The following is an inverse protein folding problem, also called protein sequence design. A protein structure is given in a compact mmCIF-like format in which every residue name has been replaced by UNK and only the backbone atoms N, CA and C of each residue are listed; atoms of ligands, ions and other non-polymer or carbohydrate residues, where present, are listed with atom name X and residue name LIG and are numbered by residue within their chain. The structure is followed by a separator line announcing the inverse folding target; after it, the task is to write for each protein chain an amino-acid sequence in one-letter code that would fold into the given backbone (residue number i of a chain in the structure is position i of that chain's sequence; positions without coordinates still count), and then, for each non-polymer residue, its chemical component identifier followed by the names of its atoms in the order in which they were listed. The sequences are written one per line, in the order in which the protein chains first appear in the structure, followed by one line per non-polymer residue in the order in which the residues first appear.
data_IF_314553858567
#
_entry.id   IF_314553858567
#
_cell.length_a   1.000
_cell.length_b   1.000
_cell.length_c   1.000
_cell.angle_alpha   90.00
_cell.angle_beta   90.00
_cell.angle_gamma   90.00
#
_symmetry.space_group_name_H-M   'P 1'
#
loop_
_entity.id
_entity.type
_entity.pdbx_description
1 polymer ?
#
# COMPACT_ATOMS: atom_id res chain seq x y z
N UNK A 1 -7.33 12.92 32.04
CA UNK A 1 -6.72 13.39 30.53
C UNK A 1 -8.76 13.37 30.09
N UNK A 2 -8.90 14.95 29.53
CA UNK A 2 -10.29 14.93 28.92
C UNK A 2 -9.92 14.46 27.86
N UNK A 3 -10.85 13.34 27.12
CA UNK A 3 -10.79 12.77 25.83
C UNK A 3 -11.42 13.54 25.15
N UNK A 4 -10.81 14.20 23.94
CA UNK A 4 -10.97 14.74 22.40
C UNK A 4 -11.44 13.42 21.71
N UNK A 5 -12.36 13.59 21.02
CA UNK A 5 -12.98 12.91 20.10
C UNK A 5 -12.12 12.81 18.97
N UNK A 6 -10.92 12.16 18.66
CA UNK A 6 -9.71 11.88 18.10
C UNK A 6 -10.17 11.34 16.84
N UNK A 7 -10.00 11.73 15.40
CA UNK A 7 -10.59 11.65 14.48
C UNK A 7 -9.45 10.57 14.05
N UNK A 8 -9.95 9.18 13.79
CA UNK A 8 -8.71 8.27 12.76
C UNK A 8 -9.67 8.18 11.49
N UNK A 9 -8.19 8.51 10.90
CA UNK A 9 -8.29 8.11 9.43
C UNK A 9 -7.15 6.58 9.19
N UNK A 10 -8.32 5.84 8.56
CA UNK A 10 -7.38 4.42 8.46
C UNK A 10 -7.62 4.35 7.37
N UNK A 11 -7.15 4.96 6.14
CA UNK A 11 -6.73 5.09 4.76
C UNK A 11 -6.85 6.06 3.94
N UNK A 12 -5.21 5.97 4.01
CA UNK A 12 -4.20 7.23 3.39
C UNK A 12 -3.61 6.66 2.31
N UNK A 13 -2.84 7.17 1.80
CA UNK A 13 -1.95 7.11 0.21
C UNK A 13 -0.76 7.92 1.37
N UNK A 14 0.52 7.79 1.04
CA UNK A 14 1.84 8.65 0.94
C UNK A 14 2.98 7.44 1.00
N UNK A 15 4.00 8.30 -0.36
CA UNK A 15 5.11 7.42 -0.63
C UNK A 15 6.33 8.32 -0.29
N UNK A 16 6.83 7.12 0.94
CA UNK A 16 8.28 7.33 1.55
C UNK A 16 8.82 7.51 0.14
N UNK A 17 9.94 8.40 0.67
CA UNK A 17 10.96 9.08 -0.30
C UNK A 17 11.83 7.64 -0.99
N UNK A 18 12.24 6.89 0.35
CA UNK A 18 12.71 5.32 -0.41
C UNK A 18 11.68 4.42 -0.96
N UNK A 19 10.45 4.75 -1.30
CA UNK A 19 9.72 3.96 -1.96
C UNK A 19 9.67 4.49 -3.52
N UNK A 20 9.86 6.15 -3.49
CA UNK A 20 9.83 6.75 -4.38
C UNK A 20 11.46 7.01 -5.68
N UNK A 21 12.14 6.83 -4.65
CA UNK A 21 13.87 6.21 -5.43
C UNK A 21 13.63 4.82 -6.12
N UNK A 22 13.25 3.49 -5.40
CA UNK A 22 13.10 2.47 -5.19
C UNK A 22 12.20 2.49 -6.79
N UNK A 23 10.74 2.85 -6.69
CA UNK A 23 10.08 2.79 -8.04
C UNK A 23 10.87 3.99 -9.48
N UNK A 24 12.01 4.27 -9.17
CA UNK A 24 12.54 5.44 -9.89
C UNK A 24 14.16 4.72 -10.44
N UNK A 25 14.59 3.71 -9.71
CA UNK A 25 15.51 2.80 -10.22
C UNK A 25 15.01 1.67 -11.38
N UNK A 26 13.55 1.61 -10.92
CA UNK A 26 13.19 0.27 -11.55
C UNK A 26 13.08 0.25 -12.94
N UNK A 27 13.36 -0.33 -14.06
CA UNK A 27 13.42 -0.65 -15.78
C UNK A 27 12.09 -0.49 -16.31
N UNK A 28 11.22 -1.08 -15.37
CA UNK A 28 9.85 -2.18 -15.60
C UNK A 28 8.65 -1.29 -15.34
N UNK A 29 7.45 -1.28 -15.35
CA UNK A 29 6.46 -1.06 -14.81
C UNK A 29 6.22 -1.95 -13.34
N UNK A 30 5.50 -1.65 -11.90
CA UNK A 30 5.75 -0.17 -11.83
C UNK A 30 7.17 0.57 -11.57
N UNK A 31 6.94 1.71 -12.14
CA UNK A 31 8.23 2.36 -12.36
C UNK A 31 7.87 3.85 -12.34
N UNK A 32 8.55 4.63 -11.97
CA UNK A 32 8.37 6.36 -11.57
C UNK A 32 9.45 7.10 -12.74
N UNK A 33 8.95 7.32 -13.68
CA UNK A 33 10.12 8.40 -14.44
C UNK A 33 9.94 10.07 -14.29
N UNK A 34 10.37 10.67 -13.22
CA UNK A 34 10.26 11.97 -13.10
C UNK A 34 9.51 11.77 -11.93
N UNK A 35 7.81 12.03 -11.87
CA UNK A 35 6.87 12.10 -11.40
C UNK A 35 5.55 11.42 -12.16
N UNK A 36 5.94 10.77 -13.82
CA UNK A 36 5.09 9.71 -14.34
C UNK A 36 5.28 8.44 -13.87
N UNK A 37 4.10 8.43 -13.63
CA UNK A 37 4.08 6.85 -12.60
C UNK A 37 3.21 5.82 -14.28
N UNK A 38 4.26 4.77 -14.46
CA UNK A 38 3.79 3.58 -15.28
C UNK A 38 3.44 2.66 -14.89
N UNK A 39 2.38 1.99 -15.08
CA UNK A 39 1.63 0.77 -14.62
C UNK A 39 1.67 -0.20 -15.97
N UNK A 40 1.68 -1.58 -15.88
CA UNK A 40 1.31 -2.83 -16.90
C UNK A 40 -0.29 -2.49 -17.51
N UNK A 41 -1.01 -2.11 -16.61
CA UNK A 41 -2.55 -2.85 -16.60
C UNK A 41 -3.32 -0.96 -17.28
N UNK A 42 -2.57 0.23 -16.34
CA UNK A 42 -3.36 1.47 -16.80
C UNK A 42 -2.69 1.95 -17.43
N UNK A 43 -3.08 3.31 -18.18
CA UNK A 43 -2.51 4.60 -18.53
C UNK A 43 -1.53 5.57 -17.69
N UNK A 44 -0.27 5.84 -18.42
CA UNK A 44 0.90 6.84 -17.62
C UNK A 44 -0.48 7.32 -16.75
N UNK A 45 0.48 7.73 -15.29
CA UNK A 45 -0.42 8.71 -14.62
C UNK A 45 0.12 9.71 -14.14
N UNK A 46 0.25 11.03 -14.09
CA UNK A 46 0.91 12.15 -13.21
C UNK A 46 0.69 12.15 -11.80
N UNK A 47 1.52 12.16 -11.17
CA UNK A 47 1.48 11.89 -9.72
C UNK A 47 2.17 13.11 -9.23
N UNK A 48 0.83 13.80 -8.37
CA UNK A 48 1.28 15.03 -7.68
C UNK A 48 1.93 15.12 -6.94
N UNK A 49 3.33 15.46 -6.85
CA UNK A 49 4.86 15.53 -5.96
C UNK A 49 4.63 15.82 -4.24
N UNK A 50 3.06 17.01 -4.52
CA UNK A 50 2.30 17.72 -3.05
C UNK A 50 1.62 16.63 -2.52
N UNK A 51 1.46 15.31 -3.08
CA UNK A 51 0.47 14.68 -2.40
C UNK A 51 1.22 13.75 -1.47
N UNK A 52 2.73 13.36 -1.89
CA UNK A 52 3.49 12.62 -0.92
C UNK A 52 4.67 13.26 -0.08
N UNK A 53 4.37 14.91 0.05
CA UNK A 53 5.35 15.74 0.92
C UNK A 53 4.93 15.72 2.67
N UNK A 54 5.97 14.57 3.10
CA UNK A 54 5.48 14.10 4.21
C UNK A 54 4.82 15.55 5.42
N UNK A 55 5.98 16.74 5.83
CA UNK A 55 5.54 18.07 6.17
C UNK A 55 4.19 18.79 5.81
N UNK A 56 4.04 19.10 4.64
CA UNK A 56 2.67 19.36 4.68
C UNK A 56 1.54 18.10 5.08
N UNK A 57 1.66 16.95 4.71
CA UNK A 57 0.94 15.86 4.95
C UNK A 57 0.30 15.79 6.51
N UNK A 58 1.96 15.90 7.16
CA UNK A 58 1.47 15.87 8.69
C UNK A 58 0.88 17.46 9.30
N UNK A 59 0.85 18.45 8.41
CA UNK A 59 0.70 19.56 8.83
C UNK A 59 -1.23 19.46 8.42
N UNK A 60 -1.46 19.25 7.66
CA UNK A 60 -2.82 18.65 6.89
C UNK A 60 -3.25 18.16 8.20
N UNK A 61 -2.89 16.57 8.50
CA UNK A 61 -2.90 16.03 9.24
C UNK A 61 -3.72 16.73 10.72
N UNK A 62 -2.97 17.19 11.07
CA UNK A 62 -3.04 18.19 12.39
C UNK A 62 -3.99 19.13 12.42
N UNK A 63 -4.17 19.66 11.36
CA UNK A 63 -5.66 20.59 10.64
C UNK A 63 -6.75 20.31 10.77
N UNK A 64 -6.92 19.26 10.39
CA UNK A 64 -8.32 18.12 10.23
C UNK A 64 -8.36 17.47 11.45
N UNK A 65 -7.58 17.83 12.83
CA UNK A 65 -7.98 17.19 14.43
C UNK A 65 -7.65 15.46 14.06
N UNK A 66 -6.76 14.83 13.04
CA UNK A 66 -6.56 13.34 13.23
C UNK A 66 -5.28 13.12 14.17
N UNK A 67 -5.83 12.09 15.35
CA UNK A 67 -5.11 11.76 16.32
C UNK A 67 -4.17 10.33 15.40
N UNK A 68 -4.09 10.06 14.90
CA UNK A 68 -4.11 9.01 13.71
C UNK A 68 -4.33 9.00 12.07
N UNK A 69 -3.43 8.73 11.03
CA UNK A 69 -3.52 8.82 9.89
C UNK A 69 -2.73 7.46 9.58
N UNK A 70 -3.89 6.33 8.91
CA UNK A 70 -2.84 5.11 8.67
C UNK A 70 -2.48 4.91 7.27
N UNK A 71 -1.70 4.86 6.64
CA UNK A 71 -0.95 4.64 5.40
C UNK A 71 -0.91 3.11 4.94
N UNK A 72 -2.02 3.05 3.94
CA UNK A 72 -1.90 1.82 3.09
C UNK A 72 -0.95 1.65 1.99
N UNK A 73 -0.09 0.71 1.49
CA UNK A 73 0.39 0.34 0.07
C UNK A 73 -0.51 1.26 -1.25
N UNK A 74 0.11 1.73 -2.07
CA UNK A 74 -1.06 1.95 -3.30
C UNK A 74 -1.14 0.32 -4.16
N UNK A 75 -1.67 -0.48 -3.62
CA UNK A 75 -2.13 -2.08 -4.11
C UNK A 75 -2.48 -1.85 -5.52
N UNK A 76 -3.22 -0.65 -6.10
CA UNK A 76 -3.27 -0.71 -7.32
C UNK A 76 -1.74 -0.49 -8.51
N UNK A 77 -0.94 -0.41 -7.80
CA UNK A 77 0.51 -0.66 -8.34
C UNK A 77 0.97 -1.84 -8.66
N UNK A 78 0.65 -3.26 -8.13
CA UNK A 78 0.85 -4.53 -8.16
C UNK A 78 1.90 -4.76 -7.79
N UNK A 79 2.62 -3.75 -7.01
CA UNK A 79 3.93 -3.84 -6.04
C UNK A 79 3.53 -5.75 -5.66
N UNK A 80 2.80 -5.72 -4.93
CA UNK A 80 2.38 -7.11 -4.21
C UNK A 80 2.58 -8.90 -4.63
N UNK A 81 2.21 -8.54 -6.27
CA UNK A 81 2.43 -9.47 -7.08
C UNK A 81 3.48 -9.16 -8.09
N UNK A 82 4.60 -8.85 -8.14
CA UNK A 82 5.67 -8.81 -9.23
C UNK A 82 6.90 -10.18 -8.34
N UNK A 83 7.52 -11.04 -9.07
CA UNK A 83 8.88 -11.72 -8.43
C UNK A 83 9.04 -11.16 -7.39
N UNK A 84 9.39 -12.47 -6.54
CA UNK A 84 9.64 -12.04 -4.76
C UNK A 84 10.70 -11.11 -4.68
N UNK A 85 11.98 -11.02 -5.44
CA UNK A 85 13.26 -10.46 -5.08
C UNK A 85 12.86 -8.91 -5.92
N UNK A 86 12.08 -8.62 -6.96
CA UNK A 86 11.63 -7.56 -6.98
C UNK A 86 10.46 -6.63 -5.97
N UNK A 87 9.95 -7.32 -5.58
CA UNK A 87 8.67 -7.22 -4.60
C UNK A 87 9.02 -6.76 -3.16
N UNK A 88 9.79 -7.76 -2.97
CA UNK A 88 10.75 -7.31 -1.21
C UNK A 88 11.36 -5.76 -1.17
N UNK A 89 12.25 -5.78 -2.09
CA UNK A 89 12.57 -4.87 -2.74
C UNK A 89 11.72 -3.23 -1.97
N UNK A 90 10.55 -2.88 -3.00
CA UNK A 90 9.58 -1.88 -2.56
C UNK A 90 9.10 -2.29 -1.61
N UNK A 91 8.67 -3.22 -1.10
CA UNK A 91 7.98 -3.88 0.09
C UNK A 91 8.88 -3.20 1.28
N UNK A 92 10.05 -3.49 1.40
CA UNK A 92 11.19 -2.92 2.06
C UNK A 92 11.27 -1.57 2.85
N UNK A 93 11.53 -1.07 1.52
CA UNK A 93 11.23 0.43 0.94
C UNK A 93 9.89 1.16 1.55
N UNK A 94 8.80 0.65 1.19
CA UNK A 94 7.40 1.03 1.79
C UNK A 94 7.27 0.85 3.18
N UNK A 95 7.80 -0.56 3.94
CA UNK A 95 7.50 -1.03 5.40
C UNK A 95 8.29 0.34 6.09
N UNK A 96 9.90 0.32 5.46
CA UNK A 96 10.76 1.23 6.57
C UNK A 96 10.37 2.58 6.55
N UNK A 97 10.05 3.29 5.21
CA UNK A 97 9.82 4.38 5.27
C UNK A 97 8.49 4.83 6.00
N UNK A 98 7.50 4.03 5.73
CA UNK A 98 5.96 4.38 7.01
C UNK A 98 6.84 4.42 8.53
N UNK A 99 7.01 3.25 8.94
CA UNK A 99 7.89 3.29 10.26
C UNK A 99 8.67 4.55 10.42
N UNK A 100 9.21 4.99 9.43
CA UNK A 100 9.41 6.60 9.99
C UNK A 100 9.37 7.57 9.93
N UNK A 101 8.00 7.67 9.26
CA UNK A 101 7.31 8.65 9.54
C UNK A 101 6.78 9.25 10.82
N UNK A 102 6.72 10.66 10.78
CA UNK A 102 6.25 11.13 12.31
C UNK A 102 4.82 11.12 12.86
N UNK A 103 4.35 11.42 13.60
CA UNK A 103 2.70 11.49 14.10
C UNK A 103 2.35 12.97 13.41
N UNK A 104 1.07 12.25 13.14
CA UNK A 104 0.00 11.07 13.49
C UNK A 104 -0.07 10.08 12.67
N UNK A 105 1.18 9.48 11.50
CA UNK A 105 0.95 8.68 10.89
C UNK A 105 1.47 7.35 11.18
N UNK A 106 0.31 6.11 11.10
CA UNK A 106 0.64 4.91 11.43
C UNK A 106 0.70 4.07 9.85
N UNK A 107 0.64 2.87 10.01
CA UNK A 107 0.60 2.34 8.87
C UNK A 107 -0.20 0.74 8.78
N UNK A 108 -0.61 0.67 7.69
CA UNK A 108 -1.21 -1.29 7.17
C UNK A 108 0.73 -1.89 6.59
N UNK A 109 0.70 -3.14 6.99
CA UNK A 109 1.29 -4.31 6.59
C UNK A 109 1.40 -4.60 5.03
N UNK A 110 1.68 -4.79 3.91
CA UNK A 110 1.40 -5.29 2.69
C UNK A 110 2.69 -6.44 2.47
N UNK A 111 1.78 -7.69 2.45
CA UNK A 111 2.67 -9.16 1.76
C UNK A 111 2.84 -8.91 0.15
N UNK A 112 4.10 -10.01 0.29
CA UNK A 112 4.60 -10.24 -1.18
C UNK A 112 3.67 -11.24 -1.34
N UNK A 113 3.17 -10.98 -2.56
CA UNK A 113 1.95 -12.37 -2.72
C UNK A 113 2.13 -13.51 -3.83
N UNK A 114 3.46 -13.72 -4.41
CA UNK A 114 4.22 -14.58 -5.43
C UNK A 114 4.93 -15.28 -4.33
N UNK A 115 5.27 -15.13 -3.21
CA UNK A 115 5.83 -15.72 -1.95
C UNK A 115 5.22 -15.72 -1.16
N UNK A 116 4.40 -16.10 -0.15
CA UNK A 116 3.58 -16.08 1.25
C UNK A 116 4.71 -16.23 2.22
N UNK A 117 4.93 -15.24 3.39
CA UNK A 117 5.75 -15.45 4.36
C UNK A 117 5.05 -14.69 5.52
N UNK A 118 4.35 -15.76 6.34
CA UNK A 118 3.51 -15.56 7.79
C UNK A 118 4.81 -14.63 8.45
N UNK A 119 6.12 -15.18 8.58
CA UNK A 119 7.01 -14.55 9.81
C UNK A 119 7.48 -13.50 9.53
N UNK A 120 7.68 -12.94 7.88
CA UNK A 120 7.75 -11.44 7.73
C UNK A 120 6.52 -10.51 7.98
N UNK A 121 5.62 -10.81 7.91
CA UNK A 121 4.37 -10.17 8.55
C UNK A 121 4.36 -10.73 10.06
N UNK A 122 4.78 -11.26 10.49
CA UNK A 122 4.85 -11.39 12.33
C UNK A 122 5.89 -10.18 12.56
N UNK A 123 6.43 -9.77 11.59
CA UNK A 123 7.87 -8.76 12.01
C UNK A 123 7.14 -7.17 11.56
N UNK A 124 6.52 -7.38 11.03
CA UNK A 124 6.16 -5.95 10.72
C UNK A 124 4.90 -5.63 11.54
N UNK A 125 4.08 -6.14 11.74
CA UNK A 125 3.03 -6.25 13.08
C UNK A 125 3.76 -5.95 14.55
N UNK A 126 4.83 -6.89 14.56
CA UNK A 126 5.66 -6.02 16.02
C UNK A 126 6.83 -4.75 15.74
N UNK A 127 6.55 -4.49 15.00
CA UNK A 127 7.03 -3.00 14.71
C UNK A 127 5.86 -2.11 14.57
N UNK A 128 5.21 -2.49 14.56
CA UNK A 128 3.64 -1.52 14.91
C UNK A 128 2.99 -1.39 13.94
N UNK A 129 2.88 -2.30 12.91
CA UNK A 129 1.52 -1.96 12.08
C UNK A 129 0.51 -2.55 12.53
N UNK A 130 -0.37 -1.84 11.92
CA UNK A 130 -1.90 -1.83 12.54
C UNK A 130 -2.51 -3.48 12.48
N UNK A 131 -2.04 -3.74 11.14
CA UNK A 131 -2.45 -4.85 10.96
C UNK A 131 -2.08 -4.85 8.99
N UNK A 132 -2.45 -6.05 8.60
CA UNK A 132 -2.56 -6.35 7.11
C UNK A 132 -3.14 -5.29 5.97
N UNK A 133 -3.14 -4.85 4.93
CA UNK A 133 -3.72 -4.78 3.73
C UNK A 133 -3.70 -5.73 2.68
N UNK A 134 -4.53 -6.24 1.75
CA UNK A 134 -4.67 -6.96 0.79
C UNK A 134 -5.27 -6.17 -0.35
N UNK A 135 -4.86 -6.42 -1.86
CA UNK A 135 -5.37 -5.75 -2.82
C UNK A 135 -6.46 -7.35 -2.89
N UNK A 136 -7.82 -6.26 -3.54
CA UNK A 136 -9.19 -7.57 -3.44
C UNK A 136 -8.89 -8.94 -4.20
N UNK A 137 -8.09 -8.62 -5.97
CA UNK A 137 -7.79 -10.23 -6.48
C UNK A 137 -6.89 -10.95 -5.94
N UNK A 138 -6.40 -10.79 -4.33
CA UNK A 138 -6.34 -11.77 -3.56
C UNK A 138 -7.08 -12.79 -2.91
N UNK A 139 -8.27 -12.24 -3.14
CA UNK A 139 -9.71 -13.19 -2.35
C UNK A 139 -10.69 -13.56 -3.32
N UNK A 140 -10.35 -12.74 -4.47
CA UNK A 140 -11.55 -13.58 -5.59
C UNK A 140 -12.18 -14.42 -5.59
N UNK A 141 -11.24 -15.79 -5.39
CA UNK A 141 -11.47 -17.37 -5.86
C UNK A 141 -10.90 -18.56 -4.24
N UNK A 142 -10.97 -19.35 -4.43
CA UNK A 142 -10.54 -20.04 -3.65
C UNK A 142 -8.92 -20.35 -3.59
N UNK A 143 -8.79 -20.21 -4.52
CA UNK A 143 -7.13 -20.90 -4.73
C UNK A 143 -6.33 -19.30 -4.16
N UNK A 144 -6.89 -18.35 -4.54
CA UNK A 144 -6.87 -16.90 -3.83
C UNK A 144 -6.65 -16.93 -2.26
N UNK A 145 -7.71 -17.23 -1.49
CA UNK A 145 -8.01 -17.73 -0.08
C UNK A 145 -6.71 -18.59 0.53
N UNK A 146 -6.60 -20.25 -0.43
CA UNK A 146 -5.90 -20.46 -0.11
C UNK A 146 -4.15 -20.49 -0.06
N UNK A 147 -3.99 -19.36 -0.80
CA UNK A 147 -2.78 -18.60 -0.76
C UNK A 147 -2.51 -17.84 0.38
N UNK A 148 -3.44 -16.68 0.50
CA UNK A 148 -3.01 -15.82 1.33
C UNK A 148 -3.26 -16.51 2.93
N UNK A 149 -4.37 -17.37 2.95
CA UNK A 149 -4.57 -18.74 4.27
C UNK A 149 -3.41 -18.21 5.22
N UNK A 150 -2.20 -18.31 5.09
CA UNK A 150 -1.19 -18.43 6.18
C UNK A 150 -1.21 -17.19 6.91
N UNK A 151 -1.38 -15.94 5.62
CA UNK A 151 -1.50 -14.52 6.64
C UNK A 151 -2.70 -13.90 7.16
N UNK A 152 -4.08 -15.06 6.75
CA UNK A 152 -4.89 -14.58 7.80
C UNK A 152 -5.06 -15.18 8.88
N UNK A 153 -4.38 -16.48 9.27
CA UNK A 153 -4.50 -16.96 10.50
C UNK A 153 -3.74 -16.18 11.51
N UNK A 154 -2.65 -16.00 10.90
CA UNK A 154 -1.74 -15.05 11.65
C UNK A 154 -2.55 -13.90 11.97
N UNK A 155 -3.14 -12.95 11.26
CA UNK A 155 -3.99 -11.97 11.99
C UNK A 155 -5.04 -12.22 13.25
N UNK A 156 -6.45 -13.20 12.56
CA UNK A 156 -6.83 -13.91 13.15
C UNK A 156 -6.60 -14.45 14.88
N UNK A 157 -5.26 -14.96 15.13
CA UNK A 157 -4.17 -15.63 16.23
C UNK A 157 -3.64 -14.42 16.47
N UNK A 158 -3.84 -13.21 16.33
CA UNK A 158 -3.04 -11.61 16.42
C UNK A 158 -4.38 -11.11 16.94
N UNK A 159 -5.34 -11.06 17.17
CA UNK A 159 -6.65 -10.15 17.20
C UNK A 159 -6.18 -9.08 16.03
N UNK A 160 -5.77 -8.63 15.01
CA UNK A 160 -5.21 -7.76 14.20
C UNK A 160 -6.27 -7.44 12.60
N UNK A 161 -6.09 -6.46 12.38
CA UNK A 161 -7.58 -6.10 11.53
C UNK A 161 -6.87 -6.47 10.08
N UNK A 162 -7.65 -7.12 9.06
CA UNK A 162 -7.62 -7.37 7.29
C UNK A 162 -8.33 -5.73 7.12
N UNK A 163 -7.43 -4.78 6.32
CA UNK A 163 -7.84 -4.10 5.23
C UNK A 163 -7.71 -4.65 3.84
N UNK A 164 -8.88 -4.55 3.19
CA UNK A 164 -9.14 -5.06 1.13
C UNK A 164 -9.06 -3.87 1.10
N UNK A 165 -8.22 -3.39 0.00
CA UNK A 165 -8.24 -2.40 -0.90
C UNK A 165 -8.27 -3.24 -2.40
N UNK A 166 -8.80 -1.64 -3.21
CA UNK A 166 -8.78 -2.50 -5.04
C UNK A 166 -7.41 -2.91 -5.13
N UNK A 167 -7.21 -3.73 -6.36
CA UNK A 167 -5.72 -3.89 -6.72
C UNK A 167 -5.49 -3.44 -7.52
N UNK A 168 -4.60 -3.95 -8.64
CA UNK A 168 -4.36 -3.71 -10.07
C UNK A 168 -5.26 -4.08 -10.84
N UNK A 169 -5.79 -2.98 -11.71
CA UNK A 169 -6.66 -3.22 -13.10
C UNK A 169 -6.13 -4.50 -13.94
N UNK A 170 -7.27 -5.23 -14.09
CA UNK A 170 -6.45 -6.28 -15.30
C UNK A 170 -6.08 -6.01 -16.50
N UNK A 171 -4.76 -6.01 -16.94
CA UNK A 171 -4.48 -5.81 -18.07
C UNK A 171 -5.55 -6.12 -19.35
N UNK A 172 -6.10 -5.31 -19.70
CA UNK A 172 -7.60 -5.01 -21.17
C UNK A 172 -8.70 -4.38 -20.21
N UNK A 173 -8.74 -3.94 -19.45
CA UNK A 173 -9.95 -3.04 -19.71
C UNK A 173 -10.25 -1.87 -20.04
N UNK A 174 -9.15 -1.53 -20.43
CA UNK A 174 -9.10 -0.16 -21.54
C UNK A 174 -10.23 -0.49 -22.23
N UNK A 175 -11.55 -0.20 -22.31
CA UNK A 175 -12.80 -0.42 -23.30
C UNK A 175 -12.79 0.59 -24.29
N UNK A 176 -12.64 0.69 -25.09
CA UNK A 176 -12.97 1.25 -26.79
C UNK A 176 -14.17 2.12 -26.29
N UNK A 177 -14.08 3.61 -25.96
CA UNK A 177 -15.36 3.94 -26.65
C UNK A 177 -15.57 4.00 -28.05
N UNK A 178 -16.22 2.96 -28.74
CA UNK A 178 -17.03 3.45 -29.70
C UNK A 178 -17.95 4.57 -30.14
N UNK A 179 -16.86 5.72 -30.22
CA UNK A 179 -17.90 6.59 -31.02
C UNK A 179 -19.19 6.84 -31.78
N UNK A 180 -20.42 6.68 -31.62
CA UNK A 180 -21.39 6.20 -32.64
C UNK A 180 -21.99 7.71 -32.92
N UNK A 181 -21.63 7.91 -34.18
CA UNK A 181 -22.19 9.43 -34.52
C UNK A 181 -24.43 8.74 -34.61
#
# INVERSE_FOLDING_TARGET
MTGGDGALDVHQHLWPEAMIEALRERRRPPRLRGWTLELAGEPDYEVDPAAHDVSARAAQARADGLDLALVGLSSPMGIESLPADEARELLGAYHNGVAALPAPFGGWAAPCLSEIDPVALARELDRGFVGLQLPAPALLDADGYERVGPLLELLEASGKPLLVHPGPAAAGAGGAVAGGR
#
